data_IF_631126122035
#
_entry.id   IF_631126122035
#
_cell.length_a   1.000
_cell.length_b   1.000
_cell.length_c   1.000
_cell.angle_alpha   90.00
_cell.angle_beta   90.00
_cell.angle_gamma   90.00
#
_symmetry.space_group_name_H-M   'P 1'
#
loop_
_entity.id
_entity.type
_entity.pdbx_description
1 polymer ?
#
# COMPACT_ATOMS: atom_id res chain seq x y z
N UNK A 1 -22.34 -32.64 -11.20
CA UNK A 1 -21.38 -31.62 -11.24
C UNK A 1 -21.41 -30.13 -12.07
N UNK A 2 -21.17 -28.97 -11.11
CA UNK A 2 -21.40 -27.57 -12.19
C UNK A 2 -20.25 -27.21 -11.81
N UNK A 3 -19.64 -27.07 -13.46
CA UNK A 3 -18.61 -26.71 -13.96
C UNK A 3 -18.48 -25.27 -13.27
N UNK A 4 -17.67 -24.55 -12.40
CA UNK A 4 -17.25 -23.44 -12.35
C UNK A 4 -16.04 -23.19 -12.60
N UNK A 5 -15.31 -22.94 -14.19
CA UNK A 5 -14.88 -22.31 -15.14
C UNK A 5 -14.52 -21.01 -14.50
N UNK A 6 -13.84 -20.21 -13.32
CA UNK A 6 -13.54 -18.68 -13.21
C UNK A 6 -13.25 -18.49 -14.71
N UNK A 7 -14.33 -18.01 -14.96
CA UNK A 7 -14.32 -16.99 -16.61
C UNK A 7 -13.23 -15.78 -16.17
N UNK A 8 -12.39 -16.42 -17.33
CA UNK A 8 -10.98 -15.63 -17.11
C UNK A 8 -11.44 -14.15 -17.66
N UNK A 9 -12.16 -13.28 -17.66
CA UNK A 9 -12.60 -11.95 -17.87
C UNK A 9 -11.98 -11.21 -17.55
N UNK A 10 -11.16 -10.55 -18.61
CA UNK A 10 -10.70 -9.24 -18.71
C UNK A 10 -10.53 -7.76 -17.88
N UNK A 11 -9.31 -8.27 -17.84
CA UNK A 11 -8.51 -6.77 -17.37
C UNK A 11 -7.14 -6.49 -17.22
N UNK A 12 -6.54 -7.26 -18.56
CA UNK A 12 -5.46 -6.97 -19.25
C UNK A 12 -5.50 -5.96 -20.45
N UNK A 13 -6.62 -5.42 -20.58
CA UNK A 13 -7.03 -4.70 -21.99
C UNK A 13 -5.81 -3.11 -21.96
N UNK A 14 -4.47 -3.22 -21.66
CA UNK A 14 -3.04 -2.54 -21.47
C UNK A 14 -2.23 -2.70 -21.40
N UNK A 15 -2.01 -4.28 -21.81
CA UNK A 15 -0.59 -4.79 -21.49
C UNK A 15 0.58 -5.01 -22.99
N UNK A 16 0.13 -4.00 -23.77
CA UNK A 16 0.72 -4.33 -25.07
C UNK A 16 1.15 -3.02 -25.54
N UNK A 17 0.73 -1.54 -24.12
CA UNK A 17 1.22 -0.62 -24.52
C UNK A 17 2.50 -0.12 -23.37
N UNK A 18 3.60 0.53 -23.31
CA UNK A 18 4.83 0.83 -22.48
C UNK A 18 3.82 2.03 -21.60
N UNK A 19 3.55 1.62 -20.09
CA UNK A 19 2.82 2.46 -19.44
C UNK A 19 3.20 3.90 -19.48
N UNK A 20 1.93 4.69 -19.57
CA UNK A 20 2.38 6.08 -19.32
C UNK A 20 2.87 6.76 -17.95
N UNK A 21 3.88 7.55 -17.80
CA UNK A 21 4.26 7.97 -16.48
C UNK A 21 2.91 8.58 -15.69
N UNK A 22 2.33 8.63 -16.40
CA UNK A 22 0.72 9.64 -15.42
C UNK A 22 0.34 8.19 -14.87
N UNK A 23 -0.40 7.11 -15.82
CA UNK A 23 -0.18 5.75 -15.20
C UNK A 23 0.10 5.52 -14.15
N UNK A 24 1.78 5.31 -14.06
CA UNK A 24 2.62 4.71 -13.22
C UNK A 24 2.31 6.13 -11.76
N UNK A 25 2.04 6.74 -11.61
CA UNK A 25 1.31 7.90 -10.59
C UNK A 25 0.76 7.18 -9.94
N UNK A 26 -0.30 7.60 -10.85
CA UNK A 26 -1.74 6.94 -10.53
C UNK A 26 -1.74 5.75 -9.69
N UNK A 27 -1.49 4.45 -10.15
CA UNK A 27 -1.28 3.00 -9.50
C UNK A 27 -0.14 3.44 -8.47
N UNK A 28 0.73 4.31 -8.16
CA UNK A 28 1.43 4.31 -6.92
C UNK A 28 0.51 5.37 -6.20
N UNK A 29 -0.03 5.93 -6.42
CA UNK A 29 -0.83 7.04 -5.01
C UNK A 29 -2.05 6.28 -4.77
N UNK A 30 -2.65 5.24 -5.69
CA UNK A 30 -3.57 4.41 -4.92
C UNK A 30 -2.57 3.32 -3.66
N UNK A 31 -1.28 2.80 -4.07
CA UNK A 31 -1.26 1.80 -3.77
C UNK A 31 -0.42 2.19 -2.03
N UNK A 32 -0.09 3.77 -2.45
CA UNK A 32 0.50 4.41 -0.84
C UNK A 32 -0.77 5.02 -0.04
N UNK A 33 -2.25 4.99 -0.36
CA UNK A 33 -3.11 4.99 0.09
C UNK A 33 -3.26 3.64 1.21
N UNK A 34 -3.64 2.84 0.37
CA UNK A 34 -3.80 1.48 0.84
C UNK A 34 -2.98 1.03 1.58
N UNK A 35 -1.52 1.32 1.59
CA UNK A 35 -0.46 0.92 2.21
C UNK A 35 -0.77 1.56 3.71
N UNK A 36 -1.10 2.95 3.58
CA UNK A 36 -1.52 3.95 4.89
C UNK A 36 -2.60 3.51 5.65
N UNK A 37 -3.83 2.85 4.72
CA UNK A 37 -4.78 2.50 5.47
C UNK A 37 -4.31 1.00 5.84
N UNK A 38 -3.60 0.15 5.34
CA UNK A 38 -3.10 -1.28 6.19
C UNK A 38 -2.63 -1.18 7.47
N UNK A 39 -1.52 -0.05 7.12
CA UNK A 39 -0.51 0.91 8.40
C UNK A 39 -1.71 0.71 9.96
N UNK A 40 -2.41 1.80 9.36
CA UNK A 40 -3.00 2.55 10.59
C UNK A 40 -4.15 0.98 11.30
N UNK A 41 -4.78 -0.01 10.42
CA UNK A 41 -5.42 -1.39 10.76
C UNK A 41 -4.57 -1.83 11.66
N UNK A 42 -2.69 -1.90 11.30
CA UNK A 42 -2.52 -2.98 12.50
C UNK A 42 -1.71 -2.24 13.32
N UNK A 43 -1.95 -0.70 13.12
CA UNK A 43 -1.79 0.03 14.91
C UNK A 43 -3.03 -0.36 15.33
N UNK A 44 -4.34 -0.07 15.05
CA UNK A 44 -5.20 -0.87 16.05
C UNK A 44 -5.39 -1.81 16.47
N UNK A 45 -4.73 -3.04 15.84
CA UNK A 45 -4.29 -4.44 16.39
C UNK A 45 -3.64 -4.43 16.66
N UNK A 46 -2.56 -3.51 17.36
CA UNK A 46 -0.92 -4.30 17.93
C UNK A 46 -0.64 -2.70 18.95
N UNK A 47 -1.42 -2.05 19.77
CA UNK A 47 -0.82 -0.87 20.77
C UNK A 47 -0.04 -0.71 20.72
N UNK A 48 0.74 -1.43 21.75
CA UNK A 48 1.98 -1.59 21.99
C UNK A 48 3.19 -1.56 21.23
N UNK A 49 2.68 -1.99 19.58
CA UNK A 49 3.72 -2.11 18.87
C UNK A 49 3.65 -0.40 18.16
N UNK A 50 2.47 -0.09 17.67
CA UNK A 50 2.09 0.95 17.27
C UNK A 50 2.83 2.34 18.53
N UNK A 51 2.81 2.61 19.62
CA UNK A 51 3.38 3.44 20.56
C UNK A 51 4.81 3.11 20.85
N UNK A 52 5.50 2.42 20.73
CA UNK A 52 7.14 2.03 20.62
C UNK A 52 7.11 2.82 19.46
N UNK A 53 7.10 2.58 18.58
CA UNK A 53 7.17 3.08 17.27
C UNK A 53 7.54 4.46 16.87
N UNK A 54 6.18 5.10 17.23
CA UNK A 54 6.00 6.40 17.51
C UNK A 54 7.07 7.17 18.42
N UNK A 55 7.40 7.10 19.77
CA UNK A 55 8.07 6.98 20.31
C UNK A 55 9.73 7.17 19.52
N UNK A 56 9.67 5.81 18.74
CA UNK A 56 11.24 5.89 18.18
C UNK A 56 11.08 6.59 17.30
N UNK A 57 10.19 7.05 16.32
CA UNK A 57 10.46 8.30 15.80
C UNK A 57 10.63 9.59 15.84
N UNK A 58 9.54 9.96 16.87
CA UNK A 58 10.00 11.07 17.95
C UNK A 58 11.50 11.17 18.17
N UNK A 59 12.23 10.31 18.87
CA UNK A 59 13.66 9.99 19.53
C UNK A 59 14.19 10.15 18.29
N UNK A 60 14.03 10.04 17.21
CA UNK A 60 14.84 9.91 15.76
C UNK A 60 14.82 11.22 15.14
N UNK A 61 13.67 12.10 15.31
CA UNK A 61 13.81 13.13 14.88
C UNK A 61 14.04 14.31 15.25
N UNK A 62 14.13 14.23 17.12
CA UNK A 62 14.74 14.85 18.04
C UNK A 62 16.06 14.91 17.48
N UNK A 63 16.63 14.26 17.56
CA UNK A 63 18.45 13.97 17.54
C UNK A 63 18.83 14.07 16.13
N UNK A 64 18.05 13.82 14.66
CA UNK A 64 18.16 13.54 13.46
C UNK A 64 19.08 15.28 13.07
N UNK A 65 20.54 15.01 12.64
CA UNK A 65 21.43 15.79 11.96
C UNK A 65 21.76 15.74 10.78
N UNK A 66 21.53 16.84 9.93
CA UNK A 66 21.66 16.61 8.38
C UNK A 66 23.05 16.12 7.86
#
# INVERSE_FOLDING_TARGET
MPDTQPRRDDRGGEDGAPETAAQRRARRAQFLRDLMEARALRDRVQPRRARAARMRQQMRMRTFRW
#
